data_IF_610717900864
#
_entry.id   IF_610717900864
#
_cell.length_a   1.000
_cell.length_b   1.000
_cell.length_c   1.000
_cell.angle_alpha   90.00
_cell.angle_beta   90.00
_cell.angle_gamma   90.00
#
_symmetry.space_group_name_H-M   'P 1'
#
loop_
_entity.id
_entity.type
_entity.pdbx_description
1 polymer ?
#
# COMPACT_ATOMS: atom_id res chain seq x y z
N UNK A 1 -13.39 23.53 6.09
CA UNK A 1 -12.76 22.70 5.55
C UNK A 1 -11.34 22.56 5.78
N UNK A 2 -10.59 21.45 6.40
CA UNK A 2 -9.14 21.24 6.57
C UNK A 2 -8.64 20.58 5.19
N UNK A 3 -7.41 21.11 4.86
CA UNK A 3 -6.69 20.49 3.56
C UNK A 3 -5.17 20.04 4.35
N UNK A 4 -4.96 18.93 3.96
CA UNK A 4 -3.93 17.77 4.10
C UNK A 4 -3.25 18.42 2.42
N UNK A 5 -1.86 18.99 2.77
CA UNK A 5 -0.86 18.09 1.55
C UNK A 5 0.26 17.52 1.93
N UNK A 6 0.69 16.93 1.21
CA UNK A 6 1.53 15.93 0.90
C UNK A 6 2.37 15.84 -0.11
N UNK A 7 3.38 14.35 -0.18
CA UNK A 7 4.12 13.57 -1.31
C UNK A 7 3.60 12.62 -0.97
N UNK A 8 3.98 11.73 -2.72
CA UNK A 8 3.82 10.29 -2.82
C UNK A 8 5.18 9.97 -2.32
N UNK A 9 5.22 9.29 -0.74
CA UNK A 9 6.77 8.67 -0.44
C UNK A 9 7.45 9.79 -0.25
N UNK A 10 8.61 9.51 0.47
CA UNK A 10 9.34 10.47 0.79
C UNK A 10 10.52 11.06 -0.37
N UNK A 11 10.71 12.35 -0.86
CA UNK A 11 11.61 12.85 -0.94
C UNK A 11 12.85 12.83 -0.56
N UNK A 12 12.61 13.20 0.47
CA UNK A 12 13.84 13.89 1.74
C UNK A 12 13.89 12.89 2.78
N UNK A 13 14.75 12.75 4.15
CA UNK A 13 14.79 12.26 5.30
C UNK A 13 13.03 12.32 5.94
N UNK A 14 12.66 11.34 6.59
CA UNK A 14 11.45 11.50 7.64
C UNK A 14 11.54 13.02 8.38
N UNK A 15 12.57 12.74 8.55
CA UNK A 15 12.53 14.02 9.94
C UNK A 15 12.71 15.05 9.31
N UNK A 16 13.20 15.34 7.95
CA UNK A 16 12.72 16.84 7.87
C UNK A 16 11.69 16.97 6.80
N UNK A 17 10.98 15.96 6.77
CA UNK A 17 9.89 15.84 5.80
C UNK A 17 8.75 16.24 6.73
N UNK A 18 8.61 15.60 7.94
CA UNK A 18 7.50 15.74 8.84
C UNK A 18 7.83 17.85 9.46
N UNK A 19 8.70 18.02 9.31
CA UNK A 19 8.95 19.41 9.65
C UNK A 19 8.40 20.80 8.58
N UNK A 20 7.51 19.75 7.09
CA UNK A 20 7.38 20.23 6.06
C UNK A 20 6.15 20.18 5.71
N UNK A 21 5.46 18.96 5.96
CA UNK A 21 4.34 18.29 5.41
C UNK A 21 3.64 17.57 6.92
N UNK A 22 2.06 17.60 6.58
CA UNK A 22 1.60 17.00 7.89
C UNK A 22 0.54 15.79 7.37
N UNK A 23 1.09 15.14 5.92
CA UNK A 23 0.91 13.84 5.91
C UNK A 23 1.70 13.04 4.31
N UNK A 24 1.50 11.78 4.61
CA UNK A 24 2.33 10.68 3.23
C UNK A 24 1.36 10.26 2.82
N UNK A 25 1.62 9.61 1.13
CA UNK A 25 0.82 8.47 0.85
C UNK A 25 2.52 7.65 0.80
N UNK A 26 2.45 6.75 1.18
CA UNK A 26 3.25 5.09 1.61
C UNK A 26 3.36 4.54 -0.23
N UNK A 27 3.59 4.83 -0.65
CA UNK A 27 4.22 4.43 -2.20
C UNK A 27 5.05 3.18 -2.27
N UNK A 28 5.55 3.06 -1.83
CA UNK A 28 6.68 2.06 -1.22
C UNK A 28 5.91 0.55 -0.66
N UNK A 29 4.59 0.56 0.31
CA UNK A 29 3.86 -0.22 0.54
C UNK A 29 2.91 -0.95 -0.79
N UNK A 30 2.80 -0.20 -1.71
CA UNK A 30 2.18 -0.80 -3.25
C UNK A 30 3.22 -2.15 -3.48
N UNK A 31 4.36 -1.59 -3.42
CA UNK A 31 5.35 -3.13 -3.83
C UNK A 31 5.51 -4.09 -3.00
N UNK A 32 5.93 -3.48 -1.87
CA UNK A 32 6.25 -4.56 -0.77
C UNK A 32 5.97 -3.99 0.50
N UNK A 33 5.41 -5.02 1.32
CA UNK A 33 4.88 -4.21 2.63
C UNK A 33 6.22 -4.30 3.49
N UNK A 34 6.00 -3.55 4.82
CA UNK A 34 7.42 -3.21 5.54
C UNK A 34 6.85 -4.72 6.13
N UNK A 35 7.85 -4.87 7.38
CA UNK A 35 7.48 -5.82 8.19
C UNK A 35 6.92 -4.70 9.64
N UNK A 36 5.39 -5.38 10.21
CA UNK A 36 4.87 -4.89 10.95
C UNK A 36 5.73 -3.90 12.42
N UNK A 37 6.59 -4.32 12.41
CA UNK A 37 7.76 -3.32 13.57
C UNK A 37 8.44 -2.17 12.72
N UNK A 38 8.32 -2.42 11.29
CA UNK A 38 9.20 -1.40 10.56
C UNK A 38 8.11 -0.12 10.54
N UNK A 39 6.42 -1.05 10.22
CA UNK A 39 5.42 -0.01 10.31
C UNK A 39 5.25 1.02 11.50
N UNK A 40 5.06 0.08 12.74
CA UNK A 40 4.98 1.05 14.08
C UNK A 40 6.12 1.62 14.08
N UNK A 41 7.70 1.68 13.95
CA UNK A 41 8.48 2.49 14.19
C UNK A 41 8.23 4.16 13.29
N UNK A 42 7.75 4.00 12.19
CA UNK A 42 7.70 4.98 11.37
C UNK A 42 6.02 6.19 11.89
N UNK A 43 5.06 5.05 12.54
CA UNK A 43 4.14 5.98 13.72
C UNK A 43 4.59 6.36 14.55
N UNK A 44 5.90 6.24 15.12
CA UNK A 44 6.10 6.31 16.88
C UNK A 44 7.00 7.53 15.95
N UNK A 45 7.78 7.08 15.00
CA UNK A 45 8.64 8.78 14.41
C UNK A 45 7.79 10.11 13.94
N UNK A 46 6.62 9.65 14.16
CA UNK A 46 5.87 10.87 13.35
C UNK A 46 5.73 11.91 14.26
N UNK A 47 5.46 13.27 14.00
CA UNK A 47 4.55 14.14 15.39
C UNK A 47 3.42 13.72 15.65
N UNK A 48 2.92 13.85 16.45
CA UNK A 48 1.22 14.21 16.71
C UNK A 48 0.60 15.06 15.47
N UNK A 49 -0.82 13.75 15.34
CA UNK A 49 -1.54 14.28 14.17
C UNK A 49 -0.93 14.07 12.72
N UNK A 50 -0.13 13.46 12.81
CA UNK A 50 0.44 13.45 11.06
C UNK A 50 -0.05 12.13 10.69
N UNK A 51 -0.72 12.38 9.64
CA UNK A 51 -1.70 11.51 8.50
C UNK A 51 -0.66 10.91 7.38
N UNK A 52 -0.86 9.15 8.13
CA UNK A 52 -0.75 8.38 6.98
C UNK A 52 -1.45 8.15 6.21
N UNK A 53 -1.25 7.78 4.36
CA UNK A 53 -2.03 7.47 3.77
C UNK A 53 -1.10 6.27 3.10
N UNK A 54 -1.87 5.00 3.47
CA UNK A 54 -1.21 3.63 3.08
C UNK A 54 -1.97 3.22 1.59
N UNK A 55 -0.86 3.02 0.51
CA UNK A 55 -0.95 2.51 -0.57
C UNK A 55 -1.17 0.97 -0.78
N UNK A 56 -2.36 0.58 -0.70
CA UNK A 56 -3.09 -1.40 -0.32
C UNK A 56 -1.69 -2.16 -1.69
N UNK A 57 -1.07 -3.25 -0.83
CA UNK A 57 -0.01 -3.87 -1.48
C UNK A 57 -0.95 -4.56 -2.60
N UNK A 58 0.09 -3.98 -3.38
CA UNK A 58 -0.17 -4.32 -5.38
C UNK A 58 -0.95 -5.95 -5.45
N UNK A 59 -0.50 -6.52 -4.91
CA UNK A 59 -1.43 -8.34 -4.33
C UNK A 59 -2.78 -8.29 -4.22
N UNK A 60 -3.49 -7.16 -4.04
CA UNK A 60 -4.83 -6.94 -4.02
C UNK A 60 -5.07 -6.77 -5.18
N UNK A 61 -4.78 -5.82 -6.34
CA UNK A 61 -5.79 -5.40 -7.46
C UNK A 61 -4.38 -6.01 -8.95
N UNK A 62 -3.28 -5.86 -8.67
CA UNK A 62 -2.26 -6.52 -9.83
C UNK A 62 -1.75 -7.94 -9.82
N UNK A 63 -2.10 -8.44 -10.95
CA UNK A 63 -1.88 -9.43 -11.13
C UNK A 63 -0.18 -9.70 -11.45
N UNK A 64 -0.10 -11.23 -11.28
CA UNK A 64 1.44 -11.77 -10.92
C UNK A 64 2.13 -11.13 -12.29
N UNK A 65 1.63 -11.47 -13.97
CA UNK A 65 1.77 -10.92 -14.48
C UNK A 65 2.24 -9.28 -15.10
N UNK A 66 1.71 -8.73 -14.33
CA UNK A 66 1.58 -6.99 -14.02
C UNK A 66 3.18 -6.50 -13.70
N UNK A 67 3.75 -5.62 -15.25
CA UNK A 67 5.07 -5.28 -14.59
C UNK A 67 5.76 -3.99 -13.39
N UNK A 68 4.99 -4.05 -12.45
CA UNK A 68 5.04 -3.57 -11.38
C UNK A 68 5.96 -4.50 -10.26
N UNK A 69 5.53 -5.83 -10.48
CA UNK A 69 6.35 -6.57 -9.37
C UNK A 69 7.37 -6.97 -9.94
N UNK A 70 8.15 -6.15 -11.12
CA UNK A 70 9.88 -6.17 -11.15
C UNK A 70 10.51 -5.27 -10.17
N UNK A 71 9.44 -4.08 -9.65
CA UNK A 71 9.88 -3.80 -8.29
C UNK A 71 9.58 -3.93 -6.83
N UNK A 72 8.72 -5.14 -6.87
CA UNK A 72 8.84 -6.26 -5.46
C UNK A 72 9.57 -6.58 -4.76
N UNK A 73 10.75 -6.44 -5.25
CA UNK A 73 11.94 -7.21 -5.08
C UNK A 73 11.39 -8.86 -4.50
N UNK A 74 10.38 -9.19 -5.30
CA UNK A 74 9.96 -11.14 -4.90
C UNK A 74 10.28 -12.02 -6.05
N UNK A 75 10.97 -12.84 -5.76
CA UNK A 75 11.12 -13.57 -6.76
C UNK A 75 10.48 -14.31 -7.69
N UNK A 76 11.01 -15.06 -8.57
CA UNK A 76 9.64 -15.56 -9.45
C UNK A 76 8.97 -17.05 -8.83
N UNK A 77 9.97 -18.02 -7.83
CA UNK A 77 9.42 -18.73 -7.27
C UNK A 77 8.29 -18.28 -6.30
N UNK A 78 8.96 -17.18 -5.56
CA UNK A 78 7.53 -16.71 -4.42
C UNK A 78 6.46 -16.43 -4.80
N UNK A 79 6.55 -15.72 -6.26
CA UNK A 79 5.21 -15.50 -7.22
C UNK A 79 4.71 -16.59 -8.14
N UNK A 80 5.28 -17.91 -7.72
CA UNK A 80 4.62 -19.08 -8.68
C UNK A 80 3.31 -19.29 -8.09
N UNK A 81 2.53 -19.39 -9.01
CA UNK A 81 0.94 -20.18 -9.04
C UNK A 81 0.01 -19.10 -7.84
N UNK A 82 0.81 -18.31 -7.63
CA UNK A 82 -0.59 -17.05 -7.27
C UNK A 82 -1.39 -16.55 -7.90
N UNK A 83 -2.31 -16.41 -6.91
CA UNK A 83 -3.45 -15.89 -8.00
C UNK A 83 -3.91 -14.19 -7.34
N UNK A 84 -2.93 -13.51 -7.49
CA UNK A 84 -3.19 -12.29 -6.92
C UNK A 84 -4.02 -11.60 -7.88
N UNK A 85 -4.12 -10.37 -7.61
CA UNK A 85 -4.74 -8.91 -8.20
C UNK A 85 -6.36 -9.23 -8.75
N UNK A 86 -6.81 -7.96 -9.46
CA UNK A 86 -8.44 -7.76 -9.51
C UNK A 86 -9.04 -7.70 -8.86
N UNK A 87 -8.80 -7.45 -7.24
CA UNK A 87 -9.84 -7.69 -6.62
C UNK A 87 -11.03 -8.73 -6.21
N UNK A 88 -10.31 -10.12 -6.70
CA UNK A 88 -10.50 -11.35 -6.64
C UNK A 88 -11.31 -11.55 -5.32
N UNK A 89 -11.85 -12.37 -4.60
CA UNK A 89 -12.22 -13.52 -3.61
C UNK A 89 -11.49 -14.71 -4.09
N UNK A 90 -9.57 -14.68 -4.10
CA UNK A 90 -9.15 -15.40 -3.70
C UNK A 90 -8.32 -15.79 -2.50
N UNK A 91 -8.40 -16.70 -1.79
CA UNK A 91 -7.49 -16.91 -0.46
C UNK A 91 -6.21 -16.16 -0.61
N UNK A 92 -5.52 -15.85 -1.70
CA UNK A 92 -4.06 -15.36 -1.86
C UNK A 92 -4.32 -13.75 -1.97
N UNK A 93 -5.70 -13.37 -2.39
CA UNK A 93 -5.95 -11.68 -2.11
C UNK A 93 -6.31 -11.19 -1.00
N UNK A 94 -7.25 -12.38 -0.19
CA UNK A 94 -7.65 -12.03 1.22
C UNK A 94 -6.66 -12.26 2.13
N UNK A 95 -5.44 -13.36 2.28
CA UNK A 95 -4.42 -13.03 2.73
C UNK A 95 -3.36 -11.96 2.93
N UNK A 96 -3.59 -11.62 1.27
CA UNK A 96 -2.46 -10.07 1.23
C UNK A 96 -3.61 -8.64 1.69
N UNK A 97 -4.81 -8.98 1.40
CA UNK A 97 -5.51 -7.56 2.07
C UNK A 97 -5.20 -8.03 3.56
N UNK A 98 -5.48 -9.27 4.26
CA UNK A 98 -5.29 -9.39 5.80
C UNK A 98 -3.49 -8.53 6.19
N UNK A 99 -2.90 -8.91 5.26
CA UNK A 99 -1.38 -8.10 5.89
C UNK A 99 -1.63 -7.13 5.18
N UNK A 100 -1.94 -6.27 4.38
CA UNK A 100 -2.27 -4.80 4.39
C UNK A 100 -2.86 -4.18 5.01
N UNK A 101 -4.23 -5.12 5.58
CA UNK A 101 -5.18 -4.16 6.76
C UNK A 101 -4.10 -4.43 8.34
N UNK A 102 -3.02 -5.39 8.37
CA UNK A 102 -2.37 -5.38 9.90
C UNK A 102 -1.31 -4.19 9.94
N UNK A 103 -0.45 -3.82 8.53
CA UNK A 103 0.35 -2.80 8.23
C UNK A 103 -0.59 -1.04 8.67
N UNK A 104 -1.66 -1.19 7.92
CA UNK A 104 -2.86 0.17 8.30
C UNK A 104 -2.40 0.30 9.41
N UNK A 105 -2.84 -0.90 10.27
CA UNK A 105 -3.15 -0.99 11.73
C UNK A 105 -2.32 0.11 12.53
N UNK A 106 -0.87 -0.25 12.35
CA UNK A 106 0.41 -0.58 12.66
C UNK A 106 0.74 1.04 12.86
N UNK A 107 0.82 1.89 11.42
CA UNK A 107 0.75 2.96 11.29
C UNK A 107 -0.24 3.85 11.49
N UNK A 108 -1.24 3.51 11.89
CA UNK A 108 -2.88 4.17 12.26
C UNK A 108 -3.39 4.63 11.02
N UNK A 109 -3.19 4.50 9.73
CA UNK A 109 -3.69 4.82 8.93
C UNK A 109 -4.85 4.88 8.41
N UNK A 110 -4.80 6.45 7.84
CA UNK A 110 -6.24 7.01 7.71
C UNK A 110 -6.82 6.98 6.66
N UNK A 111 -6.57 6.40 5.46
CA UNK A 111 -6.87 6.52 4.50
C UNK A 111 -5.76 4.85 3.71
N UNK A 112 -6.79 4.10 3.39
CA UNK A 112 -6.12 3.22 2.58
C UNK A 112 -6.47 3.34 1.06
N UNK A 113 -5.33 3.80 0.17
CA UNK A 113 -5.68 3.94 -1.16
C UNK A 113 -5.65 2.29 -1.75
N UNK A 114 -6.82 1.89 -2.70
CA UNK A 114 -6.96 0.95 -3.77
C UNK A 114 -6.98 1.17 -5.02
N UNK A 115 -5.47 0.85 -5.45
CA UNK A 115 -5.56 1.38 -7.01
C UNK A 115 -5.15 0.50 -7.61
N UNK A 116 -6.01 0.45 -8.73
CA UNK A 116 -6.48 -0.64 -9.83
C UNK A 116 -5.75 0.16 -10.88
N UNK A 117 -5.30 -1.91 -11.71
CA UNK A 117 -4.44 -1.51 -12.61
C UNK A 117 -5.52 -0.91 -13.92
N UNK A 118 -4.81 -0.41 -15.40
CA UNK A 118 -5.52 0.60 -16.22
C UNK A 118 -6.77 -0.48 -17.05
N UNK A 119 -6.26 -1.96 -16.98
CA UNK A 119 -6.94 -3.09 -17.48
C UNK A 119 -8.31 -3.14 -16.95
N UNK A 120 -8.30 -2.62 -15.55
CA UNK A 120 -9.14 -3.20 -14.88
C UNK A 120 -10.82 -2.19 -14.73
N UNK A 121 -11.27 -2.29 -15.67
CA UNK A 121 -12.47 -1.99 -16.33
C UNK A 121 -13.66 -2.91 -15.57
N UNK A 122 -15.06 -1.53 -15.97
CA UNK A 122 -16.40 -1.94 -15.53
C UNK A 122 -16.61 -3.34 -16.42
N UNK A 123 -17.08 -4.31 -15.69
CA UNK A 123 -17.84 -5.49 -15.96
C UNK A 123 -19.28 -5.45 -15.38
N UNK A 124 -20.02 -5.45 -15.94
CA UNK A 124 -21.55 -5.50 -15.88
C UNK A 124 -22.19 -6.67 -15.61
N UNK A 125 -21.68 -6.92 -14.23
CA UNK A 125 -22.37 -7.83 -13.50
C UNK A 125 -23.96 -7.57 -14.00
N UNK A 126 -24.73 -8.78 -14.52
CA UNK A 126 -26.08 -9.64 -14.55
C UNK A 126 -26.16 -9.58 -12.98
N UNK A 127 -26.65 -8.92 -12.17
CA UNK A 127 -27.08 -8.79 -11.22
C UNK A 127 -28.25 -10.08 -10.59
#
# INVERSE_FOLDING_TARGET
>A
MKVHVGCCGWPRGRQEYFGVFSTVELQSTFYRLPEPETAERWAEEAPEGFIFCLKAWQAVTHPVTSPTWKRSGMSAEELKGREYGWLRPTEDNFRAWEMTRVICEKLSARICVIQTPPRFGFSGGDA
#
